data_IF_477402430211
#
_entry.id   IF_477402430211
#
_cell.length_a   1.000
_cell.length_b   1.000
_cell.length_c   1.000
_cell.angle_alpha   90.00
_cell.angle_beta   90.00
_cell.angle_gamma   90.00
#
_symmetry.space_group_name_H-M   'P 1'
#
loop_
_entity.id
_entity.type
_entity.pdbx_description
1 polymer ?
#
# COMPACT_ATOMS: atom_id res chain seq x y z
N UNK A 1 -4.01 -13.95 -10.56
CA UNK A 1 -3.47 -12.89 -10.73
C UNK A 1 -2.86 -11.79 -9.76
N UNK A 2 -1.73 -11.13 -9.81
CA UNK A 2 -0.92 -10.00 -9.09
C UNK A 2 -1.40 -8.75 -9.73
N UNK A 3 -2.28 -8.18 -10.19
CA UNK A 3 -2.85 -7.06 -10.17
C UNK A 3 -3.57 -6.20 -9.02
N UNK A 4 -2.76 -4.33 -9.19
CA UNK A 4 -3.38 -3.86 -7.99
C UNK A 4 -4.61 -3.87 -7.81
N UNK A 5 -5.33 -4.28 -9.18
CA UNK A 5 -7.15 -4.09 -9.07
C UNK A 5 -7.52 -5.39 -7.82
N UNK A 6 -7.18 -6.55 -8.34
CA UNK A 6 -6.97 -7.72 -7.13
C UNK A 6 -6.88 -7.57 -5.61
N UNK A 7 -5.66 -7.14 -5.70
CA UNK A 7 -5.20 -6.85 -4.41
C UNK A 7 -6.14 -6.20 -3.29
N UNK A 8 -6.43 -4.72 -4.11
CA UNK A 8 -7.64 -4.04 -3.62
C UNK A 8 -8.66 -5.01 -3.22
N UNK A 9 -9.56 -5.44 -4.35
CA UNK A 9 -10.72 -6.26 -3.59
C UNK A 9 -10.55 -7.13 -2.68
N UNK A 10 -9.35 -7.87 -2.63
CA UNK A 10 -9.01 -8.86 -1.52
C UNK A 10 -8.72 -8.11 -0.26
N UNK A 11 -7.86 -6.91 -0.21
CA UNK A 11 -7.72 -6.18 1.26
C UNK A 11 -9.45 -5.24 1.62
N UNK A 12 -9.85 -4.94 0.35
CA UNK A 12 -11.54 -4.51 0.59
C UNK A 12 -12.52 -6.19 1.77
N UNK A 13 -12.04 -6.81 0.91
CA UNK A 13 -13.16 -8.07 1.67
C UNK A 13 -12.73 -8.49 2.92
N UNK A 14 -11.22 -8.04 3.64
CA UNK A 14 -10.67 -8.73 4.65
C UNK A 14 -11.18 -7.59 5.61
N UNK A 15 -11.05 -6.16 5.23
CA UNK A 15 -11.66 -5.23 6.13
C UNK A 15 -12.63 -5.18 6.07
N UNK A 16 -13.88 -5.59 5.31
CA UNK A 16 -15.41 -6.18 5.42
C UNK A 16 -15.72 -6.80 6.72
N UNK A 17 -14.81 -8.27 6.85
CA UNK A 17 -14.69 -8.94 7.66
C UNK A 17 -14.27 -8.90 8.84
N UNK A 18 -13.62 -7.61 9.34
CA UNK A 18 -12.82 -7.30 10.45
C UNK A 18 -12.92 -5.37 10.33
N UNK A 19 -13.94 -5.04 10.57
CA UNK A 19 -13.74 -3.33 10.44
C UNK A 19 -12.48 -2.72 11.28
N UNK A 20 -11.88 -3.43 12.64
CA UNK A 20 -11.22 -2.75 13.22
C UNK A 20 -9.77 -2.56 12.37
N UNK A 21 -9.70 -3.58 11.94
CA UNK A 21 -8.57 -3.44 10.99
C UNK A 21 -8.28 -1.99 10.10
N UNK A 22 -9.31 -1.51 9.85
CA UNK A 22 -9.29 -0.08 9.42
C UNK A 22 -8.67 1.23 10.29
N UNK A 23 -8.57 1.00 11.51
CA UNK A 23 -7.49 1.69 12.74
C UNK A 23 -6.46 1.30 13.06
N UNK A 24 -6.21 0.02 12.64
CA UNK A 24 -4.50 -0.94 12.53
C UNK A 24 -3.85 -0.70 11.90
N UNK A 25 -5.21 -0.30 10.18
CA UNK A 25 -3.77 -0.07 9.05
C UNK A 25 -3.06 0.67 9.11
N UNK A 26 -3.31 2.55 9.86
CA UNK A 26 -3.13 3.80 9.90
C UNK A 26 -1.61 3.21 10.85
N UNK A 27 -1.92 2.49 11.63
CA UNK A 27 -0.78 2.34 12.77
C UNK A 27 0.63 1.81 12.05
N UNK A 28 0.06 0.47 11.15
CA UNK A 28 1.03 -0.24 10.30
C UNK A 28 1.79 0.21 9.11
N UNK A 29 1.06 1.11 8.55
CA UNK A 29 1.33 1.58 7.29
C UNK A 29 2.62 1.70 6.66
N UNK A 30 3.15 2.46 7.71
CA UNK A 30 4.30 2.86 7.56
C UNK A 30 5.53 1.84 7.37
N UNK A 31 5.32 0.89 8.80
CA UNK A 31 6.14 -0.89 8.68
C UNK A 31 5.83 -1.16 7.07
N UNK A 32 4.93 -1.64 6.44
CA UNK A 32 4.29 -2.28 5.36
C UNK A 32 5.13 -1.43 4.12
N UNK A 33 5.21 -0.20 4.10
CA UNK A 33 5.50 0.80 3.20
C UNK A 33 7.23 0.62 2.98
N UNK A 34 8.09 0.31 3.96
CA UNK A 34 9.53 -0.23 4.58
C UNK A 34 9.79 -1.65 4.06
N UNK A 35 9.27 -2.57 4.01
CA UNK A 35 9.25 -3.72 3.78
C UNK A 35 8.39 -3.87 2.03
N UNK A 36 7.91 -3.36 1.28
CA UNK A 36 7.54 -3.28 0.05
C UNK A 36 8.74 -2.32 -0.63
N UNK A 37 9.64 -1.08 0.22
CA UNK A 37 10.39 -0.28 -0.28
C UNK A 37 11.79 -1.04 -0.16
N UNK A 38 11.79 -1.63 0.60
CA UNK A 38 12.82 -3.14 0.72
C UNK A 38 13.30 -3.78 -0.38
N UNK A 39 12.07 -4.58 -0.60
CA UNK A 39 11.72 -5.24 -2.15
C UNK A 39 12.31 -4.63 -3.00
N UNK A 40 11.26 -3.59 -3.30
CA UNK A 40 11.40 -2.84 -5.08
C UNK A 40 13.05 -2.53 -4.80
N UNK A 41 13.55 -1.92 -4.09
CA UNK A 41 14.82 -1.46 -4.06
C UNK A 41 16.24 -2.60 -4.00
N UNK A 42 15.54 -3.63 -3.93
CA UNK A 42 16.67 -4.72 -4.36
C UNK A 42 16.70 -5.16 -5.81
N UNK A 43 15.22 -4.84 -6.31
CA UNK A 43 15.21 -5.64 -7.85
C UNK A 43 15.18 -4.05 -8.48
N UNK A 44 14.93 -2.70 -8.20
CA UNK A 44 15.41 -1.84 -8.90
C UNK A 44 16.26 -0.81 -8.79
N UNK A 45 17.59 -1.39 -8.54
CA UNK A 45 19.10 -0.64 -7.86
C UNK A 45 19.14 0.64 -8.54
N UNK A 46 18.80 0.84 -9.69
CA UNK A 46 19.07 2.12 -10.83
C UNK A 46 17.95 3.35 -10.46
N UNK A 47 16.82 2.92 -9.74
CA UNK A 47 15.38 4.15 -9.56
C UNK A 47 15.68 4.27 -8.03
N UNK A 48 15.60 5.97 -7.59
CA UNK A 48 15.28 6.57 -6.78
C UNK A 48 13.84 6.25 -6.41
N UNK A 49 13.43 5.69 -5.31
CA UNK A 49 12.12 5.43 -4.78
C UNK A 49 12.52 6.53 -3.20
N UNK A 50 11.28 7.38 -3.17
CA UNK A 50 11.25 8.13 -1.48
C UNK A 50 11.61 7.05 -0.84
N UNK A 51 11.76 8.00 0.33
CA UNK A 51 12.52 7.03 1.77
C UNK A 51 10.97 7.19 2.50
N UNK A 52 10.28 7.54 1.89
CA UNK A 52 8.67 7.91 2.95
C UNK A 52 7.70 8.02 2.05
N UNK A 53 6.72 7.64 2.18
CA UNK A 53 5.12 7.47 1.60
C UNK A 53 4.79 9.35 0.98
N UNK A 54 5.09 9.56 -0.52
CA UNK A 54 4.89 10.88 -0.90
C UNK A 54 3.41 11.07 -0.75
N UNK A 55 2.49 10.21 -1.25
CA UNK A 55 0.96 10.03 -0.93
C UNK A 55 -0.02 10.11 0.25
N UNK A 56 -1.55 10.19 -0.12
CA UNK A 56 -2.57 9.99 1.08
C UNK A 56 -2.16 8.54 1.73
N UNK A 57 -2.14 8.16 2.92
CA UNK A 57 -1.84 6.82 3.43
C UNK A 57 -3.54 6.08 4.16
N UNK A 58 -4.16 7.34 4.23
CA UNK A 58 -5.55 7.11 4.23
C UNK A 58 -6.29 5.54 3.42
N UNK A 59 -6.65 4.52 4.37
CA UNK A 59 -7.35 3.17 3.79
C UNK A 59 -7.91 3.43 2.47
N UNK A 60 -9.14 4.52 2.21
CA UNK A 60 -9.76 4.47 1.18
C UNK A 60 -8.92 5.27 0.27
N UNK A 61 -7.98 5.66 -0.07
CA UNK A 61 -7.01 6.27 -0.70
C UNK A 61 -6.27 5.41 -1.64
N UNK A 62 -5.29 4.42 -0.45
CA UNK A 62 -5.09 3.16 -0.84
C UNK A 62 -5.87 2.11 -1.83
N UNK A 63 -7.26 2.07 -1.77
CA UNK A 63 -7.89 1.69 -1.76
C UNK A 63 -8.40 1.95 -3.28
N UNK A 64 -8.70 2.98 -3.72
CA UNK A 64 -9.23 3.77 -4.60
C UNK A 64 -8.60 4.74 -5.65
N UNK A 65 -7.46 5.19 -5.33
CA UNK A 65 -6.95 6.36 -5.84
C UNK A 65 -5.60 5.83 -6.75
N UNK A 66 -5.28 6.29 -8.43
CA UNK A 66 -4.38 5.69 -9.16
C UNK A 66 -3.21 7.32 -8.69
N UNK A 67 -1.86 6.56 -8.21
CA UNK A 67 -1.08 7.63 -7.61
C UNK A 67 0.26 7.08 -8.77
N UNK A 68 0.20 6.16 -9.55
CA UNK A 68 1.10 6.08 -10.10
C UNK A 68 1.25 6.13 -11.68
N UNK A 69 0.39 6.85 -12.22
CA UNK A 69 0.34 7.71 -13.31
C UNK A 69 0.44 9.28 -13.10
N UNK A 70 1.35 9.31 -12.77
CA UNK A 70 2.13 10.65 -12.60
C UNK A 70 3.00 10.51 -13.26
#
# INVERSE_FOLDING_TARGET
>A
ELTIAEQRRKLRRLIKKSPSLKRYFAQVFEEIYQDALSQVKMEYKKVYFPDIWQFNYELEAILTEVFWEY
#
